data_IF_259518067043
#
_entry.id   IF_259518067043
#
_cell.length_a   1.000
_cell.length_b   1.000
_cell.length_c   1.000
_cell.angle_alpha   90.00
_cell.angle_beta   90.00
_cell.angle_gamma   90.00
#
_symmetry.space_group_name_H-M   'P 1'
#
loop_
_entity.id
_entity.type
_entity.pdbx_description
1 polymer ?
#
# COMPACT_ATOMS: atom_id res chain seq x y z
N UNK A 1 -1.27 -68.30 10.87
CA UNK A 1 -1.39 -67.84 9.41
C UNK A 1 -1.41 -66.64 9.01
N UNK A 2 -0.79 -65.15 8.81
CA UNK A 2 -1.44 -64.25 8.15
C UNK A 2 -2.77 -63.60 9.29
N UNK A 3 -2.96 -62.96 10.22
CA UNK A 3 -3.86 -61.96 10.62
C UNK A 3 -4.45 -60.79 9.77
N UNK A 4 -5.60 -60.74 9.24
CA UNK A 4 -5.99 -59.79 8.51
C UNK A 4 -6.30 -58.56 9.74
N UNK A 5 -4.88 -57.56 9.57
CA UNK A 5 -4.97 -55.91 10.41
C UNK A 5 -5.26 -55.26 9.88
N UNK A 6 -6.60 -54.83 9.53
CA UNK A 6 -7.51 -54.24 9.17
C UNK A 6 -7.18 -52.95 10.28
N UNK A 7 -6.52 -51.95 10.13
CA UNK A 7 -5.54 -51.23 10.83
C UNK A 7 -6.57 -50.34 11.01
N UNK A 8 -7.61 -49.96 11.72
CA UNK A 8 -8.64 -48.59 12.03
C UNK A 8 -7.77 -47.67 11.82
N UNK A 9 -8.17 -46.67 10.64
CA UNK A 9 -7.54 -45.44 10.46
C UNK A 9 -7.90 -44.03 11.92
N UNK A 10 -6.64 -44.01 12.35
CA UNK A 10 -7.18 -43.27 13.79
C UNK A 10 -8.38 -42.30 13.44
N UNK A 11 -9.71 -41.44 13.52
CA UNK A 11 -10.26 -39.75 13.18
C UNK A 11 -9.10 -39.06 12.67
N UNK A 12 -8.26 -38.93 13.27
CA UNK A 12 -7.03 -37.79 13.01
C UNK A 12 -6.01 -38.50 11.87
N UNK A 13 -5.62 -39.50 11.30
CA UNK A 13 -5.19 -39.90 10.20
C UNK A 13 -5.78 -39.82 8.82
N UNK A 14 -7.22 -40.12 8.93
CA UNK A 14 -7.89 -39.19 7.72
C UNK A 14 -7.95 -37.84 8.03
N UNK A 15 -7.84 -37.13 8.67
CA UNK A 15 -7.81 -35.87 8.62
C UNK A 15 -6.73 -35.14 7.63
N UNK A 16 -5.39 -35.63 8.09
CA UNK A 16 -4.16 -35.21 7.45
C UNK A 16 -4.63 -35.87 5.90
N UNK A 17 -4.81 -36.66 5.51
CA UNK A 17 -4.96 -37.81 4.30
C UNK A 17 -6.20 -36.63 3.49
N UNK A 18 -6.67 -36.20 3.84
CA UNK A 18 -8.02 -34.90 3.44
C UNK A 18 -7.00 -33.04 3.10
N UNK A 19 -6.10 -33.14 3.95
CA UNK A 19 -5.55 -32.20 4.18
C UNK A 19 -4.81 -31.71 3.27
N UNK A 20 -3.60 -32.67 2.66
CA UNK A 20 -3.07 -33.11 1.75
C UNK A 20 -2.89 -33.20 0.15
N UNK A 21 -3.73 -31.44 -0.17
CA UNK A 21 -4.41 -31.45 -1.70
C UNK A 21 -2.87 -30.64 -1.78
N UNK A 22 -2.21 -31.48 -2.82
CA UNK A 22 -0.81 -31.09 -3.22
C UNK A 22 -0.99 -29.62 -3.68
N UNK A 23 -2.54 -29.08 -4.77
CA UNK A 23 -2.69 -28.09 -5.15
C UNK A 23 -2.94 -27.10 -3.98
N UNK A 24 -3.37 -27.12 -2.85
CA UNK A 24 -3.95 -26.38 -2.11
C UNK A 24 -2.87 -25.18 -1.62
N UNK A 25 -2.88 -23.94 -1.97
CA UNK A 25 -2.05 -22.59 -1.99
C UNK A 25 -2.43 -22.84 -0.52
N UNK A 26 -0.95 -22.83 0.13
CA UNK A 26 -1.25 -22.67 2.04
C UNK A 26 -0.32 -20.98 1.89
N UNK A 27 -1.08 -20.30 2.99
CA UNK A 27 -1.01 -18.58 3.36
C UNK A 27 0.08 -18.97 5.01
N UNK A 28 0.97 -18.38 5.09
CA UNK A 28 1.84 -17.82 5.95
C UNK A 28 1.44 -17.09 6.49
N UNK A 29 1.69 -16.62 7.73
CA UNK A 29 1.91 -15.02 8.32
C UNK A 29 3.19 -15.10 9.30
N UNK A 30 3.63 -14.45 8.76
CA UNK A 30 4.86 -14.36 9.22
C UNK A 30 4.74 -12.84 10.12
N UNK A 31 5.83 -12.17 10.93
CA UNK A 31 5.79 -11.26 11.55
C UNK A 31 7.59 -11.01 11.45
N UNK A 32 8.08 -9.44 10.96
CA UNK A 32 9.06 -9.25 10.60
C UNK A 32 9.86 -8.57 12.03
N UNK A 33 11.07 -9.15 11.73
CA UNK A 33 12.19 -8.77 12.92
C UNK A 33 13.46 -7.90 12.25
N UNK A 34 13.19 -6.73 11.79
CA UNK A 34 13.92 -5.97 10.90
C UNK A 34 15.63 -5.76 11.93
N UNK A 35 16.41 -5.83 10.86
CA UNK A 35 17.79 -5.58 11.86
C UNK A 35 18.57 -3.74 11.35
N UNK A 36 18.81 -3.42 12.32
CA UNK A 36 19.02 -2.19 12.23
C UNK A 36 19.32 -1.50 11.31
N UNK A 37 19.53 -2.27 10.02
CA UNK A 37 20.01 -1.27 8.74
C UNK A 37 18.86 -1.13 7.71
N UNK A 38 18.17 -2.55 7.98
CA UNK A 38 16.78 -2.37 6.88
C UNK A 38 15.59 -1.49 7.84
N UNK A 39 16.06 -1.34 8.70
CA UNK A 39 15.00 -0.16 9.96
C UNK A 39 15.54 1.33 9.37
N UNK A 40 16.65 1.72 9.58
CA UNK A 40 16.92 2.49 8.92
C UNK A 40 16.64 2.66 7.16
N UNK A 41 16.49 1.76 6.08
CA UNK A 41 16.03 2.17 5.13
C UNK A 41 14.25 2.12 4.89
N UNK A 42 13.75 1.38 5.70
CA UNK A 42 12.67 1.66 5.59
C UNK A 42 11.90 3.15 6.45
N UNK A 43 12.37 3.85 7.20
CA UNK A 43 12.57 4.89 7.48
C UNK A 43 12.66 5.81 6.46
N UNK A 44 14.21 5.95 5.97
CA UNK A 44 14.44 6.57 4.75
C UNK A 44 13.15 6.71 3.57
N UNK A 45 12.82 5.44 3.15
CA UNK A 45 11.95 5.12 2.06
C UNK A 45 10.13 5.57 2.79
N UNK A 46 9.98 5.59 4.21
CA UNK A 46 9.14 6.31 4.54
C UNK A 46 8.83 7.98 4.44
N UNK A 47 10.26 8.51 4.68
CA UNK A 47 10.54 9.55 4.87
C UNK A 47 9.91 10.40 3.27
N UNK A 48 10.72 9.69 2.34
CA UNK A 48 10.45 10.09 0.83
C UNK A 48 9.38 9.93 0.61
N UNK A 49 8.63 9.04 0.87
CA UNK A 49 6.90 8.95 0.83
C UNK A 49 6.01 10.06 1.35
N UNK A 50 6.32 10.61 2.81
CA UNK A 50 5.79 11.35 3.48
C UNK A 50 6.25 12.97 2.68
N UNK A 51 7.47 13.38 2.12
CA UNK A 51 7.53 14.51 1.09
C UNK A 51 6.64 14.38 0.10
N UNK A 52 6.73 13.10 -0.14
CA UNK A 52 6.04 13.08 -2.03
C UNK A 52 5.21 13.21 -1.80
N UNK A 53 3.84 12.65 -0.61
CA UNK A 53 2.88 12.91 -0.57
C UNK A 53 2.20 14.29 -0.36
N UNK A 54 3.28 15.03 0.55
CA UNK A 54 2.75 16.51 1.08
C UNK A 54 3.30 17.76 -0.17
N UNK A 55 4.16 16.87 -1.13
CA UNK A 55 4.55 17.79 -2.28
C UNK A 55 3.11 17.43 -3.54
N UNK A 56 2.86 16.57 -3.83
CA UNK A 56 1.81 16.26 -4.56
C UNK A 56 0.35 17.00 -3.53
N UNK A 57 0.46 16.87 -2.41
CA UNK A 57 -1.14 17.42 -2.12
C UNK A 57 -1.00 19.11 -2.02
N UNK A 58 0.10 19.86 -1.72
CA UNK A 58 0.34 20.47 -2.02
C UNK A 58 0.53 21.71 -3.28
N UNK A 59 1.08 21.00 -4.39
CA UNK A 59 0.79 21.08 -6.16
C UNK A 59 -0.94 21.15 -6.22
N UNK A 60 -1.92 20.00 -5.69
CA UNK A 60 -3.45 20.20 -6.01
C UNK A 60 -3.73 21.27 -5.14
N UNK A 61 -3.15 21.52 -4.08
CA UNK A 61 -3.62 22.79 -3.24
C UNK A 61 -3.10 24.71 -4.21
N UNK A 62 -1.98 24.55 -4.86
CA UNK A 62 -1.45 25.44 -5.07
C UNK A 62 -2.66 25.68 -6.55
N UNK A 63 -2.51 24.93 -7.62
CA UNK A 63 -2.96 24.63 -8.48
C UNK A 63 -4.59 25.20 -8.53
N UNK A 64 -4.99 24.66 -7.53
CA UNK A 64 -6.79 25.19 -7.56
C UNK A 64 -6.70 26.70 -6.96
N UNK A 65 -6.33 26.94 -6.05
CA UNK A 65 -5.76 28.05 -5.59
C UNK A 65 -5.47 29.48 -6.44
N UNK A 66 -4.93 29.69 -7.63
CA UNK A 66 -4.18 30.13 -8.36
C UNK A 66 -4.79 29.64 -9.77
N UNK A 67 -5.02 28.64 -10.44
CA UNK A 67 -5.78 28.59 -11.52
C UNK A 67 -7.44 28.08 -11.56
N UNK A 68 -7.94 27.30 -10.69
CA UNK A 68 -9.04 26.98 -10.43
C UNK A 68 -9.14 25.26 -11.21
N UNK A 69 -7.96 24.86 -11.24
CA UNK A 69 -7.75 23.44 -11.51
C UNK A 69 -7.49 22.14 -10.75
N UNK A 70 -8.22 21.48 -11.12
CA UNK A 70 -7.95 20.04 -10.40
C UNK A 70 -7.09 18.84 -11.02
N UNK A 71 -5.80 18.90 -10.39
CA UNK A 71 -4.71 17.85 -11.02
C UNK A 71 -5.50 16.24 -10.49
N UNK A 72 -5.33 15.44 -11.83
CA UNK A 72 -6.18 13.92 -11.70
C UNK A 72 -4.80 12.96 -10.65
N UNK A 73 -4.48 12.12 -10.74
CA UNK A 73 -3.91 11.31 -10.41
C UNK A 73 -2.27 10.96 -11.48
N UNK A 74 -3.03 10.92 -13.08
CA UNK A 74 -2.19 10.35 -14.19
C UNK A 74 -1.54 11.89 -14.08
N UNK A 75 -2.28 12.50 -14.11
CA UNK A 75 -0.64 14.55 -14.08
C UNK A 75 0.04 14.25 -13.11
N UNK A 76 -0.56 13.82 -12.11
CA UNK A 76 0.72 14.11 -11.13
C UNK A 76 1.88 12.90 -11.43
N UNK A 77 0.95 11.99 -11.27
CA UNK A 77 2.27 10.71 -11.63
C UNK A 77 3.40 10.98 -12.97
N UNK A 78 2.77 11.56 -14.37
CA UNK A 78 3.64 12.44 -15.08
C UNK A 78 4.91 13.17 -14.39
N UNK A 79 4.52 13.75 -13.21
CA UNK A 79 5.75 14.65 -13.16
C UNK A 79 6.92 13.74 -12.29
N UNK A 80 6.73 12.66 -11.97
CA UNK A 80 7.96 11.57 -11.14
C UNK A 80 9.09 11.40 -11.81
N UNK A 81 8.84 11.97 -12.78
CA UNK A 81 10.43 11.58 -13.81
C UNK A 81 11.05 12.95 -13.91
N UNK A 82 10.53 14.08 -13.56
CA UNK A 82 10.76 15.41 -13.42
C UNK A 82 11.39 15.29 -11.71
N UNK A 83 10.23 15.14 -10.48
CA UNK A 83 10.63 14.66 -9.24
C UNK A 83 12.09 13.96 -8.77
N UNK A 84 12.62 13.50 -9.71
CA UNK A 84 13.86 12.45 -9.38
C UNK A 84 14.54 12.84 -10.09
N UNK A 85 14.65 13.59 -10.48
CA UNK A 85 15.71 14.41 -11.16
C UNK A 85 15.85 15.67 -9.71
N UNK A 86 14.87 16.17 -9.99
CA UNK A 86 14.72 16.92 -8.43
C UNK A 86 15.66 16.80 -7.19
N UNK A 87 14.85 16.11 -6.93
CA UNK A 87 15.11 14.98 -5.66
C UNK A 87 15.56 13.34 -5.80
N UNK A 88 16.80 13.28 -6.01
CA UNK A 88 17.26 12.15 -6.41
C UNK A 88 17.41 11.06 -5.29
N UNK A 89 17.25 11.42 -4.17
CA UNK A 89 16.54 10.04 -3.04
C UNK A 89 15.67 9.43 -3.83
N UNK A 90 14.40 9.88 -4.17
CA UNK A 90 13.13 9.08 -5.08
C UNK A 90 13.60 8.16 -5.50
N UNK A 91 14.64 8.04 -6.69
CA UNK A 91 15.17 7.33 -7.12
C UNK A 91 15.47 5.95 -6.83
N UNK A 92 16.00 5.72 -5.39
CA UNK A 92 15.84 5.02 -4.22
C UNK A 92 14.56 4.02 -3.77
N UNK A 93 13.55 4.86 -4.24
CA UNK A 93 12.47 4.22 -3.56
C UNK A 93 11.64 3.65 -4.95
N UNK A 94 10.92 2.23 -4.78
CA UNK A 94 10.52 1.43 -5.51
C UNK A 94 9.31 2.38 -6.43
N UNK A 95 9.43 2.15 -7.85
CA UNK A 95 8.34 3.20 -8.84
C UNK A 95 7.03 2.60 -8.28
N UNK A 96 6.90 1.66 -7.61
CA UNK A 96 5.06 1.34 -7.53
C UNK A 96 4.97 2.09 -6.49
N UNK A 97 5.59 2.29 -5.28
CA UNK A 97 5.64 2.78 -4.06
C UNK A 97 4.73 4.25 -4.25
N UNK A 98 5.91 4.71 -5.09
CA UNK A 98 5.71 6.18 -5.06
C UNK A 98 4.61 6.32 -6.17
N UNK A 99 4.23 5.40 -6.87
CA UNK A 99 2.95 5.61 -7.70
C UNK A 99 1.38 5.27 -6.40
N UNK A 100 1.47 4.40 -5.59
CA UNK A 100 0.76 4.24 -4.58
C UNK A 100 0.29 5.40 -3.60
N UNK A 101 1.42 6.32 -3.35
CA UNK A 101 1.68 7.70 -2.66
C UNK A 101 0.58 8.53 -3.62
N UNK A 102 0.96 8.88 -4.72
CA UNK A 102 -0.15 9.37 -5.55
C UNK A 102 -1.95 8.97 -5.25
N UNK A 103 -1.71 7.76 -5.33
CA UNK A 103 -3.04 6.62 -5.34
C UNK A 103 -3.67 7.33 -3.65
N UNK A 104 -2.71 7.21 -3.36
CA UNK A 104 -3.47 7.47 -1.44
C UNK A 104 -3.73 9.33 -1.17
N UNK A 105 -3.34 10.10 -1.86
CA UNK A 105 -3.70 11.45 -2.26
C UNK A 105 -4.72 11.47 -3.21
N UNK A 106 -5.26 10.48 -4.18
CA UNK A 106 -6.28 10.61 -4.99
C UNK A 106 -7.46 10.30 -3.62
N UNK A 107 -7.21 9.04 -3.44
CA UNK A 107 -8.69 8.33 -2.16
C UNK A 107 -8.81 9.39 -1.37
N UNK A 108 -7.81 10.38 -0.67
CA UNK A 108 -7.92 11.20 0.34
C UNK A 108 -8.83 12.65 -0.13
N UNK A 109 -9.07 12.90 -1.76
CA UNK A 109 -9.51 14.06 -2.17
C UNK A 109 -10.89 13.39 -2.26
N UNK A 110 -10.89 12.39 -3.05
CA UNK A 110 -12.19 11.32 -3.33
C UNK A 110 -13.10 11.23 -1.71
N UNK A 111 -12.21 11.04 -1.02
CA UNK A 111 -13.36 10.64 0.37
C UNK A 111 -13.74 12.39 1.36
N UNK A 112 -12.74 13.21 0.59
CA UNK A 112 -13.06 14.97 1.17
C UNK A 112 -14.23 15.21 0.09
N UNK A 113 -14.30 15.12 -1.18
CA UNK A 113 -15.89 15.30 -1.87
C UNK A 113 -16.87 14.59 -1.78
N UNK A 114 -16.59 13.21 -1.02
CA UNK A 114 -17.66 12.62 -0.73
C UNK A 114 -18.33 13.14 0.37
N UNK A 115 -17.46 13.78 1.89
CA UNK A 115 -18.43 14.12 2.84
C UNK A 115 -18.50 15.80 2.81
N UNK A 116 -18.23 16.50 1.38
CA UNK A 116 -18.29 17.57 1.20
C UNK A 116 -20.42 17.30 0.22
N UNK A 117 -20.11 16.54 -0.57
CA UNK A 117 -21.54 16.30 -1.32
C UNK A 117 -22.43 15.29 -0.19
N UNK A 118 -22.53 15.25 1.06
CA UNK A 118 -23.18 14.80 1.99
C UNK A 118 -23.40 15.86 2.86
N UNK A 119 -22.88 17.06 2.57
CA UNK A 119 -23.41 18.31 3.52
C UNK A 119 -23.11 17.82 5.07
N UNK A 120 -21.50 17.39 5.52
CA UNK A 120 -21.26 17.18 6.59
C UNK A 120 -20.43 18.39 7.05
N UNK A 121 -20.90 18.66 8.41
CA UNK A 121 -20.31 20.45 9.19
C UNK A 121 -19.18 20.39 8.92
N UNK A 122 -17.91 19.07 9.11
CA UNK A 122 -16.63 19.39 9.14
C UNK A 122 -16.16 18.90 7.79
N UNK A 123 -16.21 18.16 6.54
CA UNK A 123 -15.43 17.18 5.58
C UNK A 123 -14.32 17.49 5.73
N UNK A 124 -13.68 18.17 6.39
CA UNK A 124 -12.04 17.93 6.73
C UNK A 124 -11.17 17.75 6.19
N UNK A 125 -10.49 18.59 4.94
CA UNK A 125 -9.47 18.75 3.94
C UNK A 125 -8.45 17.79 4.34
N UNK A 126 -7.75 16.97 3.23
CA UNK A 126 -6.83 15.86 3.61
C UNK A 126 -5.07 16.97 4.07
N UNK A 127 -4.47 16.29 5.20
CA UNK A 127 -3.75 16.77 5.76
C UNK A 127 -2.11 16.38 5.23
N UNK A 128 -1.43 17.65 5.48
CA UNK A 128 0.21 17.60 5.59
C UNK A 128 0.90 16.93 6.43
#
# INVERSE_FOLDING_TARGET
MGRDGLGTLLPLDICSTLCDNAHMRKMFQYRLFPHKKQVQKLNETLEECRWLYNHLLGTRKTAYEERGESLSLYQQQETFSILKTERPSLQAVHSQILQNVAVRVELAFKAFFRRVRAHAEDPGYPRF
#
